data_IF_260887598594
#
_entry.id   IF_260887598594
#
_cell.length_a   1.000
_cell.length_b   1.000
_cell.length_c   1.000
_cell.angle_alpha   90.00
_cell.angle_beta   90.00
_cell.angle_gamma   90.00
#
_symmetry.space_group_name_H-M   'P 1'
#
loop_
_entity.id
_entity.type
_entity.pdbx_description
1 polymer ?
#
# COMPACT_ATOMS: atom_id res chain seq x y z
N UNK A 1 14.79 -12.83 -15.71
CA UNK A 1 14.73 -14.26 -15.06
C UNK A 1 14.94 -13.63 -13.58
N UNK A 2 14.11 -14.02 -12.60
CA UNK A 2 14.30 -13.09 -11.51
C UNK A 2 14.36 -15.39 -10.48
N UNK A 3 15.10 -15.23 -9.69
CA UNK A 3 15.56 -16.51 -9.80
C UNK A 3 15.80 -16.62 -8.27
N UNK A 4 14.98 -16.92 -7.26
CA UNK A 4 15.20 -16.52 -5.83
C UNK A 4 16.80 -17.15 -5.66
N UNK A 5 17.15 -16.70 -4.28
CA UNK A 5 18.59 -17.04 -3.46
C UNK A 5 18.60 -18.64 -3.17
N UNK A 6 19.58 -19.02 -3.28
CA UNK A 6 19.78 -20.63 -3.15
C UNK A 6 19.86 -20.61 -1.15
N UNK A 7 19.31 -20.55 -0.49
CA UNK A 7 19.15 -20.49 0.90
C UNK A 7 17.96 -19.85 1.59
N UNK A 8 17.76 -19.26 1.04
CA UNK A 8 15.98 -18.43 1.76
C UNK A 8 14.79 -19.67 1.59
N UNK A 9 14.74 -20.41 0.62
CA UNK A 9 13.85 -21.14 0.76
C UNK A 9 13.12 -22.35 2.04
N UNK A 10 13.90 -22.35 2.91
CA UNK A 10 13.23 -23.08 4.15
C UNK A 10 12.97 -22.42 5.02
N UNK A 11 12.84 -20.45 4.90
CA UNK A 11 12.14 -19.72 5.88
C UNK A 11 10.75 -19.58 5.38
N UNK A 12 10.65 -19.23 3.82
CA UNK A 12 9.27 -19.51 3.25
C UNK A 12 7.98 -20.33 3.47
N UNK A 13 8.84 -21.43 4.24
CA UNK A 13 7.42 -22.32 3.88
C UNK A 13 6.74 -22.58 5.34
N UNK A 14 6.91 -21.54 6.28
CA UNK A 14 6.49 -21.79 7.56
C UNK A 14 5.62 -20.45 7.29
N UNK A 15 4.43 -20.76 8.06
CA UNK A 15 3.18 -19.78 8.27
C UNK A 15 3.58 -19.07 9.35
N UNK A 16 3.59 -17.60 9.52
CA UNK A 16 3.81 -16.43 10.11
C UNK A 16 3.02 -16.97 11.52
N UNK A 17 4.30 -16.57 12.71
CA UNK A 17 3.70 -16.84 14.01
C UNK A 17 2.92 -15.75 14.78
N UNK A 18 1.56 -15.48 15.34
CA UNK A 18 1.48 -14.15 16.08
C UNK A 18 2.61 -13.14 15.87
N UNK A 19 2.54 -12.11 15.79
CA UNK A 19 3.81 -10.91 15.54
C UNK A 19 4.46 -11.05 14.44
N UNK A 20 4.24 -12.13 14.07
CA UNK A 20 5.96 -11.99 12.43
C UNK A 20 5.48 -11.28 11.33
N UNK A 21 6.09 -10.56 10.52
CA UNK A 21 6.27 -10.39 9.50
C UNK A 21 6.62 -11.04 8.25
N UNK A 22 5.70 -11.59 7.96
CA UNK A 22 6.43 -11.84 6.18
C UNK A 22 6.90 -11.22 5.66
N UNK A 23 8.31 -11.63 4.76
CA UNK A 23 8.91 -10.88 4.75
C UNK A 23 9.43 -11.89 3.14
N UNK A 24 9.76 -11.07 1.85
CA UNK A 24 10.30 -12.19 0.79
C UNK A 24 11.44 -11.24 0.28
N UNK A 25 12.51 -11.74 0.09
CA UNK A 25 13.27 -10.86 -0.85
C UNK A 25 13.76 -12.62 -1.98
N UNK A 26 14.46 -11.50 -3.17
CA UNK A 26 15.00 -11.50 -3.95
C UNK A 26 16.18 -10.72 -4.81
N UNK A 27 17.20 -11.67 -4.79
CA UNK A 27 18.06 -10.96 -5.21
C UNK A 27 18.21 -11.27 -6.98
N UNK A 28 18.09 -9.53 -7.37
CA UNK A 28 18.16 -9.62 -9.23
C UNK A 28 19.58 -9.58 -9.56
N UNK A 29 19.62 -11.04 -10.32
CA UNK A 29 20.91 -10.64 -11.35
C UNK A 29 20.91 -10.20 -12.34
N UNK A 30 19.73 -9.67 -12.87
CA UNK A 30 19.45 -9.52 -14.26
C UNK A 30 17.88 -8.78 -14.39
N UNK A 31 18.05 -7.50 -15.22
CA UNK A 31 16.76 -6.79 -15.26
C UNK A 31 17.04 -6.45 -16.76
N UNK A 32 15.70 -6.47 -17.24
CA UNK A 32 15.28 -5.81 -19.15
C UNK A 32 14.58 -5.10 -18.73
N UNK A 33 14.60 -3.98 -19.86
CA UNK A 33 13.63 -2.69 -19.77
C UNK A 33 12.70 -3.21 -20.97
N UNK A 34 11.00 -3.66 -20.53
CA UNK A 34 10.47 -3.89 -21.78
C UNK A 34 9.50 -3.04 -21.81
N UNK A 35 8.88 -2.65 -22.72
CA UNK A 35 7.55 -2.53 -23.23
C UNK A 35 6.37 -3.15 -23.58
N UNK A 36 5.50 -3.04 -22.23
CA UNK A 36 4.02 -3.44 -22.42
C UNK A 36 2.71 -3.48 -23.70
N UNK A 37 2.77 -4.27 -24.39
CA UNK A 37 1.87 -3.79 -25.43
C UNK A 37 0.77 -3.79 -24.76
N UNK A 38 -0.45 -2.63 -24.53
CA UNK A 38 -1.65 -2.29 -24.57
C UNK A 38 -2.23 -3.43 -24.80
N UNK A 39 -3.19 -4.64 -23.97
CA UNK A 39 -4.26 -5.18 -23.99
C UNK A 39 -5.08 -4.90 -25.09
N UNK A 40 -5.89 -5.76 -25.87
CA UNK A 40 -7.22 -5.25 -26.28
C UNK A 40 -7.99 -5.30 -25.15
N UNK A 41 -8.79 -4.28 -25.60
CA UNK A 41 -10.12 -3.74 -24.05
C UNK A 41 -10.43 -4.80 -23.26
N UNK A 42 -10.71 -4.67 -22.40
CA UNK A 42 -10.30 -5.54 -20.85
C UNK A 42 -11.40 -6.23 -20.71
N UNK A 43 -11.72 -7.64 -20.81
CA UNK A 43 -12.79 -8.36 -20.14
C UNK A 43 -12.66 -8.32 -18.81
N UNK A 44 -13.90 -8.33 -18.13
CA UNK A 44 -14.00 -7.93 -17.06
C UNK A 44 -13.73 -9.74 -15.77
N UNK A 45 -12.90 -8.96 -14.73
CA UNK A 45 -12.00 -10.74 -14.05
C UNK A 45 -12.79 -11.51 -13.86
N UNK A 46 -12.81 -12.99 -13.84
CA UNK A 46 -13.60 -13.94 -13.66
C UNK A 46 -13.09 -14.68 -12.52
N UNK A 47 -14.11 -14.43 -11.14
CA UNK A 47 -14.03 -14.71 -10.21
C UNK A 47 -14.96 -15.66 -9.68
N UNK A 48 -15.15 -16.80 -9.40
CA UNK A 48 -15.74 -17.83 -9.35
C UNK A 48 -15.98 -18.45 -7.71
N UNK A 49 -17.26 -18.48 -7.03
CA UNK A 49 -17.42 -19.25 -5.69
C UNK A 49 -16.78 -18.25 -4.61
N UNK A 50 -17.01 -16.97 -4.96
CA UNK A 50 -16.85 -15.52 -4.38
C UNK A 50 -17.31 -16.04 -2.57
N UNK A 51 -16.61 -15.77 -1.57
CA UNK A 51 -16.89 -15.38 -0.66
C UNK A 51 -15.96 -14.36 0.33
N UNK A 52 -17.00 -13.86 1.10
CA UNK A 52 -16.95 -12.79 2.00
C UNK A 52 -16.54 -12.97 3.29
N UNK A 53 -15.19 -12.16 4.09
CA UNK A 53 -14.95 -13.02 5.58
C UNK A 53 -15.74 -12.30 6.65
N UNK A 54 -16.86 -11.11 5.94
CA UNK A 54 -17.68 -10.41 6.80
C UNK A 54 -19.14 -10.50 5.68
N UNK A 55 -20.49 -10.63 6.46
CA UNK A 55 -21.99 -10.03 5.80
C UNK A 55 -21.50 -8.63 5.87
N UNK A 56 -22.74 -8.10 5.40
CA UNK A 56 -22.73 -6.43 5.42
C UNK A 56 -22.99 -6.36 6.69
N UNK A 57 -23.76 -7.15 7.54
CA UNK A 57 -24.27 -7.07 8.68
C UNK A 57 -23.30 -6.75 9.70
N UNK A 58 -22.46 -7.83 9.76
CA UNK A 58 -21.34 -7.96 10.71
C UNK A 58 -20.38 -6.45 10.67
N UNK A 59 -20.13 -6.27 9.05
CA UNK A 59 -19.12 -5.53 8.33
C UNK A 59 -19.90 -3.78 9.16
N UNK A 60 -21.17 -3.72 9.12
CA UNK A 60 -22.02 -2.85 9.71
C UNK A 60 -21.86 -2.37 11.21
N UNK A 61 -21.88 -3.77 12.38
CA UNK A 61 -21.72 -3.87 13.74
C UNK A 61 -20.33 -3.37 13.87
N UNK A 62 -19.22 -3.94 13.38
CA UNK A 62 -17.98 -3.36 13.52
C UNK A 62 -18.01 -2.39 13.04
N UNK A 63 -18.15 -1.51 12.04
CA UNK A 63 -17.86 -0.05 11.75
C UNK A 63 -18.54 0.99 12.76
N UNK A 64 -19.85 0.18 13.42
CA UNK A 64 -20.50 1.13 14.08
C UNK A 64 -19.77 1.06 16.33
N UNK A 65 -18.93 -0.08 16.18
CA UNK A 65 -18.16 -0.37 17.32
C UNK A 65 -17.09 0.48 17.43
N UNK A 66 -16.46 0.75 15.86
CA UNK A 66 -15.07 1.48 16.01
C UNK A 66 -15.25 2.99 15.73
N UNK A 67 -16.46 3.51 15.38
CA UNK A 67 -17.22 4.58 15.48
C UNK A 67 -17.47 5.58 17.26
N UNK A 68 -18.05 4.17 17.63
CA UNK A 68 -18.22 4.37 19.17
C UNK A 68 -16.39 4.75 19.89
N UNK A 69 -15.43 3.95 19.71
CA UNK A 69 -14.26 3.83 20.29
C UNK A 69 -13.69 5.35 19.75
N UNK A 70 -13.44 6.17 18.49
CA UNK A 70 -13.60 7.30 17.68
C UNK A 70 -14.27 8.26 18.81
N UNK A 71 -15.42 8.27 19.19
CA UNK A 71 -16.23 9.18 19.71
C UNK A 71 -16.13 9.52 21.50
N UNK A 72 -15.24 8.13 21.99
CA UNK A 72 -14.63 7.86 23.41
C UNK A 72 -13.49 8.30 23.70
N UNK A 73 -12.31 9.07 22.54
CA UNK A 73 -11.06 9.34 22.16
C UNK A 73 -10.25 8.28 22.31
N UNK A 74 -10.70 6.58 22.23
CA UNK A 74 -9.52 5.81 22.09
C UNK A 74 -8.93 5.98 21.13
N UNK A 75 -9.31 5.92 19.64
CA UNK A 75 -8.29 5.99 18.50
C UNK A 75 -8.93 7.20 17.38
N UNK A 76 -8.20 7.50 16.81
CA UNK A 76 -8.93 8.88 16.08
C UNK A 76 -8.72 8.84 14.65
N UNK A 77 -8.94 7.61 14.24
CA UNK A 77 -8.74 6.52 12.61
C UNK A 77 -8.80 5.19 12.66
N UNK A 78 -9.43 4.33 12.11
CA UNK A 78 -9.07 2.67 11.50
C UNK A 78 -9.68 2.32 10.45
N UNK A 79 -8.74 2.11 9.72
CA UNK A 79 -9.45 1.37 8.73
C UNK A 79 -9.13 -0.49 8.75
N UNK A 80 -10.64 -0.55 8.78
CA UNK A 80 -11.21 -2.28 9.06
C UNK A 80 -11.01 -2.51 7.50
N UNK A 81 -10.48 -4.14 7.48
CA UNK A 81 -10.40 -4.59 6.40
C UNK A 81 -11.28 -6.02 6.10
N UNK A 82 -12.25 -5.84 4.63
CA UNK A 82 -13.28 -7.00 4.24
C UNK A 82 -12.48 -7.53 3.37
N UNK A 83 -12.52 -9.06 3.60
CA UNK A 83 -11.67 -9.42 2.13
C UNK A 83 -12.84 -10.53 1.89
N UNK A 84 -12.21 -10.86 0.15
CA UNK A 84 -13.12 -11.53 -0.64
C UNK A 84 -12.24 -12.51 -1.35
N UNK A 85 -12.13 -13.53 -1.17
CA UNK A 85 -11.74 -14.95 -1.82
C UNK A 85 -12.64 -15.71 -3.01
N UNK A 86 -12.11 -15.97 -4.21
CA UNK A 86 -12.79 -17.11 -4.94
C UNK A 86 -11.47 -17.62 -5.54
N UNK A 87 -12.59 -18.34 -6.44
CA UNK A 87 -11.22 -18.82 -7.64
C UNK A 87 -11.26 -18.42 -8.86
N UNK A 88 -9.60 -18.11 -9.14
CA UNK A 88 -9.76 -17.50 -10.30
C UNK A 88 -9.27 -18.24 -11.06
N UNK A 89 -10.36 -17.78 -12.85
CA UNK A 89 -10.45 -18.24 -13.83
C UNK A 89 -9.64 -17.71 -14.78
N UNK A 90 -8.42 -17.19 -14.65
CA UNK A 90 -7.47 -16.67 -16.01
C UNK A 90 -6.17 -16.58 -15.07
N UNK A 91 -5.44 -16.13 -15.72
CA UNK A 91 -3.72 -15.99 -15.24
C UNK A 91 -3.56 -14.26 -14.73
N UNK A 92 -2.98 -14.40 -13.47
CA UNK A 92 -2.89 -13.55 -12.75
C UNK A 92 -1.88 -12.76 -13.57
N UNK A 93 -1.28 -12.89 -14.48
CA UNK A 93 -0.71 -11.68 -15.06
C UNK A 93 -1.72 -11.00 -16.21
N UNK A 94 -2.56 -11.66 -16.25
CA UNK A 94 -3.41 -10.97 -17.34
C UNK A 94 -4.61 -10.27 -16.45
N UNK A 95 -4.61 -9.90 -15.17
CA UNK A 95 -5.33 -9.07 -14.76
C UNK A 95 -4.22 -8.21 -14.23
N UNK A 96 -2.83 -8.17 -14.23
CA UNK A 96 -2.04 -7.04 -13.78
C UNK A 96 -1.88 -6.44 -15.11
N UNK A 97 -1.87 -7.05 -16.77
CA UNK A 97 -2.01 -6.08 -17.58
C UNK A 97 -3.12 -5.48 -18.20
N UNK A 98 -4.23 -5.60 -17.11
CA UNK A 98 -5.70 -4.91 -17.30
C UNK A 98 -5.82 -3.70 -16.39
N UNK A 99 -5.26 -4.42 -15.02
CA UNK A 99 -4.96 -3.17 -14.29
C UNK A 99 -4.04 -1.88 -14.18
N UNK A 100 -2.89 -2.39 -15.13
CA UNK A 100 -2.26 -1.38 -15.44
C UNK A 100 -2.47 -0.10 -16.81
N UNK A 101 -3.67 -1.01 -17.77
CA UNK A 101 -4.59 -0.25 -18.51
C UNK A 101 -5.42 0.59 -18.47
N UNK A 102 -6.17 0.20 -17.28
CA UNK A 102 -7.64 0.74 -16.88
C UNK A 102 -7.08 1.61 -15.60
N UNK A 103 -6.20 1.01 -14.65
CA UNK A 103 -6.19 2.35 -13.41
C UNK A 103 -4.43 2.28 -13.73
N UNK A 104 -3.59 3.10 -14.30
CA UNK A 104 -2.41 2.93 -14.69
C UNK A 104 -1.73 3.52 -13.09
N UNK A 105 -0.71 3.33 -12.32
CA UNK A 105 -0.83 3.60 -10.96
C UNK A 105 0.89 3.99 -11.04
N UNK A 106 1.70 5.04 -10.54
CA UNK A 106 3.51 5.37 -10.24
C UNK A 106 3.89 3.89 -9.66
N UNK A 107 3.44 3.05 -8.80
CA UNK A 107 4.01 2.00 -7.74
C UNK A 107 3.31 0.91 -8.61
N UNK A 108 2.80 0.51 -9.32
CA UNK A 108 2.09 -0.32 -10.23
C UNK A 108 3.47 -1.62 -10.15
N UNK A 109 3.21 -2.95 -9.65
CA UNK A 109 4.06 -4.07 -9.75
C UNK A 109 3.72 -5.56 -10.06
N UNK A 110 3.92 -6.29 -10.96
CA UNK A 110 3.43 -8.14 -10.83
C UNK A 110 5.03 -8.62 -10.32
N UNK A 111 4.67 -9.96 -9.14
CA UNK A 111 5.66 -10.61 -8.75
C UNK A 111 4.61 -11.53 -8.76
N UNK A 112 5.56 -12.55 -9.80
CA UNK A 112 5.43 -14.19 -9.79
C UNK A 112 6.29 -15.31 -9.27
N UNK A 113 6.15 -15.66 -8.05
CA UNK A 113 6.89 -16.61 -7.22
C UNK A 113 6.37 -18.20 -7.36
N UNK A 114 6.81 -18.57 -8.16
CA UNK A 114 6.04 -20.26 -8.39
C UNK A 114 6.61 -20.79 -7.66
N UNK A 115 7.75 -21.10 -7.15
CA UNK A 115 7.87 -21.77 -6.26
C UNK A 115 7.77 -21.59 -4.76
N UNK A 116 7.10 -20.74 -4.36
CA UNK A 116 5.88 -20.11 -3.29
C UNK A 116 4.43 -20.43 -3.48
N UNK A 117 4.35 -20.20 -4.74
CA UNK A 117 2.66 -20.83 -4.82
C UNK A 117 2.23 -19.46 -5.16
N UNK A 118 2.80 -18.27 -5.23
CA UNK A 118 2.14 -16.70 -5.30
C UNK A 118 2.46 -16.20 -6.14
N UNK A 119 1.15 -15.72 -6.50
CA UNK A 119 1.33 -13.98 -7.21
C UNK A 119 0.25 -13.01 -7.07
N UNK A 120 1.53 -11.57 -7.01
CA UNK A 120 0.67 -10.29 -6.92
C UNK A 120 0.65 -9.84 -7.54
N UNK A 121 -0.31 -8.88 -8.27
CA UNK A 121 -0.94 -8.42 -9.41
C UNK A 121 -1.37 -6.72 -8.48
N UNK A 122 0.06 -5.64 -8.45
CA UNK A 122 -0.41 -4.36 -7.52
C UNK A 122 -0.64 -2.83 -8.72
N UNK A 123 -1.62 -2.65 -8.44
CA UNK A 123 -1.43 -0.92 -9.24
C UNK A 123 -2.01 0.17 -7.61
N UNK A 124 -0.44 0.15 -7.30
CA UNK A 124 -0.72 1.16 -6.41
C UNK A 124 -0.18 2.55 -6.61
N UNK A 125 -1.16 3.81 -6.27
CA UNK A 125 -0.43 4.90 -6.24
C UNK A 125 0.26 5.45 -5.31
N UNK A 126 0.23 4.89 -4.22
CA UNK A 126 0.77 5.31 -3.06
C UNK A 126 2.23 5.14 -2.66
N UNK A 127 3.21 5.63 -2.26
CA UNK A 127 4.82 5.22 -2.23
C UNK A 127 4.70 5.51 -0.27
N UNK A 128 5.27 4.34 -0.22
CA UNK A 128 5.63 4.01 1.70
C UNK A 128 7.05 5.07 1.49
N UNK A 129 7.78 4.38 1.35
CA UNK A 129 9.20 5.57 1.40
C UNK A 129 9.61 5.28 0.12
N UNK A 130 10.49 6.42 0.01
CA UNK A 130 11.85 6.85 -0.62
C UNK A 130 13.01 6.87 0.07
N UNK A 131 13.99 6.26 -0.27
CA UNK A 131 15.36 6.40 0.46
C UNK A 131 16.50 6.79 -0.73
N UNK A 132 17.08 7.90 -0.42
CA UNK A 132 17.89 7.79 -1.65
C UNK A 132 19.35 9.07 -0.59
N UNK A 133 20.46 7.92 -0.80
CA UNK A 133 21.48 7.83 0.30
C UNK A 133 21.22 8.57 1.71
N UNK A 134 21.22 9.79 2.11
CA UNK A 134 20.52 9.90 3.71
C UNK A 134 19.10 10.70 3.57
N UNK A 135 18.93 11.03 2.33
CA UNK A 135 17.89 11.31 2.42
C UNK A 135 16.61 10.61 2.35
N UNK A 136 15.64 10.75 3.01
CA UNK A 136 14.31 10.06 3.05
C UNK A 136 12.89 10.15 3.12
N UNK A 137 11.77 10.03 2.22
CA UNK A 137 10.44 10.66 1.69
C UNK A 137 9.69 9.65 2.16
N UNK A 138 8.36 10.06 2.25
CA UNK A 138 7.39 9.50 2.35
C UNK A 138 6.00 10.20 1.65
N UNK A 139 4.87 9.96 0.90
CA UNK A 139 3.84 10.40 -0.05
C UNK A 139 2.61 10.03 0.51
N UNK A 140 1.93 10.47 1.68
CA UNK A 140 0.62 10.24 2.02
C UNK A 140 -0.30 10.54 1.05
N UNK A 141 -1.63 9.97 0.71
CA UNK A 141 -2.57 10.21 0.19
C UNK A 141 -3.76 10.26 1.21
N UNK A 142 -4.61 11.36 0.90
CA UNK A 142 -5.94 10.97 1.45
C UNK A 142 -6.53 11.93 0.60
N UNK A 143 -7.76 12.41 0.74
CA UNK A 143 -9.23 12.58 0.21
C UNK A 143 -8.92 12.60 -1.61
N UNK A 144 -10.14 12.15 -1.88
CA UNK A 144 -10.18 11.88 -3.27
C UNK A 144 -11.23 12.39 -3.93
N UNK A 145 -11.49 13.11 -5.29
CA UNK A 145 -12.29 13.59 -6.36
C UNK A 145 -12.22 12.48 -7.68
N UNK A 146 -12.95 12.69 -8.54
CA UNK A 146 -13.16 12.25 -9.51
C UNK A 146 -12.42 12.86 -10.48
N UNK A 147 -11.64 12.56 -11.64
CA UNK A 147 -11.36 13.75 -13.53
C UNK A 147 -12.63 14.15 -13.60
N UNK A 148 -12.49 15.41 -14.25
CA UNK A 148 -13.91 16.24 -14.70
C UNK A 148 -13.86 15.50 -15.83
N UNK A 149 -15.11 15.87 -16.71
CA UNK A 149 -14.96 15.56 -18.39
C UNK A 149 -14.84 16.80 -18.79
N UNK A 150 -14.21 18.03 -18.58
CA UNK A 150 -13.54 19.00 -19.13
C UNK A 150 -12.95 19.74 -17.91
N UNK A 151 -12.34 20.41 -18.59
CA UNK A 151 -11.27 21.77 -17.94
C UNK A 151 -11.89 22.05 -17.00
N UNK A 152 -13.25 23.15 -16.76
CA UNK A 152 -13.45 23.64 -15.83
C UNK A 152 -14.28 22.79 -14.57
N UNK A 153 -15.16 21.70 -15.26
CA UNK A 153 -15.49 20.80 -14.10
C UNK A 153 -13.90 20.27 -13.15
N UNK A 154 -12.78 20.13 -13.99
CA UNK A 154 -11.51 19.56 -13.23
C UNK A 154 -11.21 20.48 -12.46
N UNK A 155 -11.43 21.86 -12.73
CA UNK A 155 -10.76 22.77 -11.82
C UNK A 155 -11.86 23.01 -11.07
N UNK A 156 -12.97 23.07 -11.10
CA UNK A 156 -13.84 23.03 -10.27
C UNK A 156 -13.89 22.01 -9.04
N UNK A 157 -13.47 20.32 -9.41
CA UNK A 157 -13.38 19.61 -8.83
C UNK A 157 -12.28 19.27 -7.98
N UNK A 158 -11.30 20.07 -8.30
CA UNK A 158 -9.65 20.22 -8.18
C UNK A 158 -9.94 21.43 -6.65
N UNK A 159 -10.77 22.56 -7.00
CA UNK A 159 -11.20 23.57 -5.68
C UNK A 159 -11.30 22.83 -4.98
N UNK A 160 -12.60 22.00 -5.39
CA UNK A 160 -13.41 21.12 -3.87
C UNK A 160 -12.72 20.37 -2.97
N UNK A 161 -11.66 19.88 -3.62
CA UNK A 161 -11.38 18.74 -2.92
C UNK A 161 -10.15 19.50 -1.91
N UNK A 162 -9.02 20.75 -2.42
CA UNK A 162 -8.46 21.28 -1.71
C UNK A 162 -9.48 21.81 -0.51
N UNK A 163 -10.41 22.96 -0.48
CA UNK A 163 -11.26 23.47 0.15
C UNK A 163 -11.85 22.77 0.89
N UNK A 164 -12.31 21.40 1.33
CA UNK A 164 -12.63 19.95 1.90
C UNK A 164 -12.44 20.71 3.50
N UNK A 165 -12.93 20.47 4.09
CA UNK A 165 -12.35 20.74 5.73
C UNK A 165 -12.34 19.59 6.10
N UNK A 166 -12.85 18.47 6.39
CA UNK A 166 -12.89 17.40 6.39
C UNK A 166 -11.71 16.48 5.54
N UNK A 167 -11.60 16.26 4.97
CA UNK A 167 -10.35 15.55 3.62
C UNK A 167 -8.56 16.93 4.05
N UNK A 168 -8.96 17.45 4.21
CA UNK A 168 -7.55 18.18 5.01
C UNK A 168 -7.21 18.31 6.43
N UNK A 169 -8.86 17.89 7.25
CA UNK A 169 -8.36 17.43 8.54
C UNK A 169 -7.79 16.29 8.72
N UNK A 170 -7.86 15.30 7.94
CA UNK A 170 -7.70 13.62 7.44
C UNK A 170 -6.46 13.94 6.81
N UNK A 171 -6.55 14.51 6.53
CA UNK A 171 -4.87 14.42 5.22
C UNK A 171 -4.16 14.90 6.08
N UNK A 172 -3.75 16.11 7.27
CA UNK A 172 -3.05 16.72 8.60
C UNK A 172 -2.46 15.61 9.29
N UNK A 173 -3.67 15.25 9.50
CA UNK A 173 -3.40 13.92 10.56
C UNK A 173 -2.38 12.83 9.93
N UNK A 174 -2.81 12.31 8.84
CA UNK A 174 -1.88 11.69 8.07
C UNK A 174 -0.78 11.92 8.03
N UNK A 175 -0.35 13.17 8.12
CA UNK A 175 0.67 13.98 7.66
C UNK A 175 1.91 13.97 8.63
N UNK A 176 1.22 13.97 10.15
CA UNK A 176 1.77 14.14 11.33
C UNK A 176 1.92 12.84 11.71
N UNK A 177 1.31 11.85 11.52
CA UNK A 177 1.25 10.82 11.78
C UNK A 177 2.63 10.22 11.13
N UNK A 178 2.77 10.68 9.83
CA UNK A 178 4.14 10.22 8.96
C UNK A 178 5.83 11.17 9.13
N UNK A 179 5.17 12.56 9.56
CA UNK A 179 6.26 12.66 10.21
C UNK A 179 7.05 12.53 11.22
N UNK A 180 6.08 11.64 12.90
CA UNK A 180 5.89 11.27 13.87
C UNK A 180 7.47 9.97 13.56
N UNK A 181 6.65 9.27 12.64
CA UNK A 181 7.13 7.86 12.23
C UNK A 181 8.46 7.93 11.72
N UNK A 182 8.74 9.11 10.87
CA UNK A 182 10.13 9.27 10.11
C UNK A 182 10.75 9.82 10.82
N UNK A 183 10.33 10.69 11.78
CA UNK A 183 11.69 10.87 12.95
C UNK A 183 12.12 10.03 13.64
N UNK A 184 11.54 9.33 13.97
CA UNK A 184 12.25 8.40 14.71
C UNK A 184 14.29 7.82 14.27
N UNK A 185 14.19 8.04 12.77
CA UNK A 185 15.18 7.74 11.73
C UNK A 185 16.19 8.79 11.43
N UNK A 186 15.31 10.19 11.58
CA UNK A 186 16.14 10.77 10.90
C UNK A 186 16.41 12.19 12.16
N UNK A 187 17.60 13.07 11.84
CA UNK A 187 18.28 13.65 12.33
C UNK A 187 17.07 15.03 12.87
N UNK A 188 17.39 15.16 14.06
CA UNK A 188 16.37 16.12 15.17
C UNK A 188 16.02 17.77 13.79
N UNK A 189 15.05 18.22 13.77
CA UNK A 189 14.65 19.39 12.92
C UNK A 189 14.95 19.14 11.73
N UNK A 190 14.87 17.69 11.03
CA UNK A 190 15.24 18.07 9.70
C UNK A 190 13.60 17.33 8.74
N UNK A 191 12.91 16.67 10.03
CA UNK A 191 11.67 16.42 9.45
C UNK A 191 10.88 17.65 9.12
N UNK A 192 10.14 17.40 7.88
CA UNK A 192 9.01 18.10 7.45
C UNK A 192 8.27 18.00 6.00
N UNK A 193 7.57 18.67 6.22
CA UNK A 193 6.05 18.54 5.02
C UNK A 193 6.70 19.37 3.84
N UNK A 194 7.26 18.82 3.07
CA UNK A 194 7.72 19.36 1.64
C UNK A 194 7.34 19.83 0.41
N UNK A 195 5.54 19.21 0.03
CA UNK A 195 4.82 19.75 -0.79
C UNK A 195 3.55 19.48 0.01
N UNK A 196 2.76 20.16 -0.84
CA UNK A 196 0.83 19.84 -0.53
C UNK A 196 0.34 20.20 -1.77
N UNK A 197 -0.30 19.23 -2.52
CA UNK A 197 -1.01 19.46 -3.84
C UNK A 197 -1.51 18.31 -4.18
N UNK A 198 -2.44 18.54 -5.38
CA UNK A 198 -3.52 17.63 -5.74
C UNK A 198 -3.06 17.22 -7.29
N UNK A 199 -2.97 15.65 -7.27
CA UNK A 199 -1.96 14.52 -8.38
C UNK A 199 -3.26 14.44 -9.02
N UNK A 200 -3.04 14.64 -10.15
CA UNK A 200 -4.18 14.03 -10.97
C UNK A 200 -3.75 12.63 -11.60
N UNK A 201 -4.53 11.27 -11.46
CA UNK A 201 -4.33 9.83 -12.25
C UNK A 201 -5.45 10.27 -13.13
N UNK A 202 -5.03 8.80 -13.87
CA UNK A 202 -6.33 8.12 -15.18
C UNK A 202 -7.54 8.79 -14.95
N UNK A 203 -7.97 8.45 -13.68
CA UNK A 203 -10.03 8.18 -13.15
C UNK A 203 -9.91 9.14 -11.82
N UNK A 204 -9.08 9.31 -10.84
CA UNK A 204 -9.22 10.18 -10.20
C UNK A 204 -7.93 11.09 -10.00
N UNK A 205 -8.45 12.27 -8.68
CA UNK A 205 -7.00 13.29 -8.50
C UNK A 205 -7.42 13.03 -6.83
N UNK A 206 -5.83 13.47 -6.45
CA UNK A 206 -5.73 12.95 -4.81
C UNK A 206 -5.23 14.31 -4.01
N UNK A 207 -5.79 14.15 -3.26
CA UNK A 207 -4.34 15.41 -2.14
C UNK A 207 -3.21 14.33 -1.91
N UNK A 208 -2.08 15.35 -1.83
CA UNK A 208 -0.81 14.42 -1.85
C UNK A 208 0.06 15.37 -1.10
N UNK A 209 1.01 14.77 -0.33
CA UNK A 209 2.01 15.47 0.71
C UNK A 209 3.34 14.64 0.10
N UNK A 210 4.47 15.39 0.44
CA UNK A 210 5.30 14.75 0.80
C UNK A 210 5.86 15.52 2.43
N UNK A 211 6.44 14.57 2.90
CA UNK A 211 6.86 14.36 4.06
C UNK A 211 8.47 13.82 3.82
N UNK A 212 9.50 14.95 4.19
CA UNK A 212 10.69 14.48 3.86
C UNK A 212 11.79 14.41 5.07
N UNK A 213 13.05 13.96 5.43
CA UNK A 213 13.64 14.08 6.49
C UNK A 213 15.20 13.63 6.09
N UNK A 214 16.10 14.15 6.76
CA UNK A 214 17.62 13.47 6.52
C UNK A 214 17.94 12.22 7.80
N UNK A 215 18.25 11.13 7.45
CA UNK A 215 18.40 9.90 8.21
C UNK A 215 19.56 10.19 9.10
N UNK A 216 19.40 9.58 10.32
CA UNK A 216 20.72 9.72 11.28
C UNK A 216 21.76 8.86 10.38
N UNK A 217 23.04 9.13 11.18
CA UNK A 217 24.32 8.83 10.10
C UNK A 217 24.44 7.14 10.17
N UNK A 218 24.12 6.99 11.94
CA UNK A 218 24.08 5.38 11.72
C UNK A 218 22.67 4.06 11.03
N UNK A 219 21.45 5.26 10.77
CA UNK A 219 20.25 4.50 10.26
C UNK A 219 20.36 4.31 8.61
N UNK A 220 19.18 3.62 8.36
CA UNK A 220 19.42 2.86 6.82
C UNK A 220 18.54 3.02 6.08
N UNK A 221 18.01 2.76 5.08
CA UNK A 221 16.95 2.93 4.20
C UNK A 221 15.83 1.69 5.20
N UNK A 222 16.26 0.58 5.28
CA UNK A 222 15.75 -0.25 5.61
C UNK A 222 15.26 -0.23 7.56
N UNK A 223 16.24 1.01 8.17
CA UNK A 223 15.62 0.93 10.26
C UNK A 223 14.39 2.18 8.87
N UNK A 224 14.62 2.91 8.36
CA UNK A 224 13.11 4.02 7.83
C UNK A 224 12.16 3.18 7.10
N UNK A 225 12.24 2.37 6.63
CA UNK A 225 11.06 1.28 6.49
C UNK A 225 9.98 0.42 7.57
N UNK A 226 11.24 -0.07 8.64
CA UNK A 226 10.97 -0.83 9.99
C UNK A 226 10.17 0.99 10.69
N UNK A 227 10.33 1.84 10.79
CA UNK A 227 9.63 2.87 11.40
C UNK A 227 8.63 3.28 10.42
N UNK A 228 8.18 3.47 9.10
CA UNK A 228 6.97 3.82 8.92
C UNK A 228 6.12 2.69 8.46
N UNK A 229 6.36 1.20 8.60
CA UNK A 229 6.09 0.23 8.37
C UNK A 229 4.83 0.00 9.63
N UNK A 230 3.73 -0.67 9.54
CA UNK A 230 2.67 -0.72 8.63
C UNK A 230 2.43 1.02 8.80
N UNK A 231 2.23 1.36 7.14
CA UNK A 231 1.75 2.63 6.54
C UNK A 231 0.31 2.95 7.41
N UNK A 232 0.64 4.46 7.76
CA UNK A 232 -0.61 5.25 8.66
C UNK A 232 -1.52 5.44 7.74
N UNK A 233 -1.61 5.42 6.54
CA UNK A 233 -3.11 5.44 5.65
C UNK A 233 -3.85 4.18 5.69
N UNK A 234 -2.95 3.42 5.34
CA UNK A 234 -3.62 1.97 5.63
C UNK A 234 -3.90 1.06 7.13
N UNK A 235 -3.59 1.56 8.21
CA UNK A 235 -3.84 1.16 9.47
C UNK A 235 -4.74 2.47 10.31
N UNK A 236 -4.15 3.67 10.78
CA UNK A 236 -4.88 4.54 11.26
C UNK A 236 -3.98 4.98 12.19
N UNK A 237 -4.68 5.93 13.25
CA UNK A 237 -4.72 6.78 14.77
C UNK A 237 -4.76 6.41 15.60
N UNK A 238 -4.08 6.38 16.95
CA UNK A 238 -2.56 5.94 16.94
C UNK A 238 -2.41 4.59 16.33
N UNK A 239 -1.29 3.88 15.91
CA UNK A 239 -0.78 3.25 15.04
C UNK A 239 -0.43 2.21 16.10
N UNK A 240 -0.04 1.74 16.91
CA UNK A 240 -0.60 0.77 17.95
C UNK A 240 -1.59 0.42 18.30
N UNK A 241 -2.31 1.26 19.20
CA UNK A 241 -3.59 1.09 19.45
C UNK A 241 -4.18 0.25 18.02
N UNK A 242 -4.74 1.20 16.83
CA UNK A 242 -5.15 0.58 16.31
C UNK A 242 -4.63 -0.84 15.26
N UNK A 243 -3.72 -0.73 15.01
CA UNK A 243 -2.76 -2.37 14.73
C UNK A 243 -3.55 -3.41 15.58
N UNK A 244 -3.47 -3.36 16.70
CA UNK A 244 -4.19 -4.36 18.02
C UNK A 244 -5.43 -3.94 17.76
N UNK A 245 -6.34 -3.48 17.34
CA UNK A 245 -7.98 -3.71 17.10
C UNK A 245 -7.85 -4.38 15.60
N UNK A 246 -7.09 -4.15 14.72
CA UNK A 246 -7.52 -4.29 13.68
C UNK A 246 -6.99 -5.66 13.90
N UNK A 247 -6.28 -6.57 14.44
CA UNK A 247 -6.02 -7.71 14.79
C UNK A 247 -7.09 -8.72 15.68
N UNK A 248 -7.54 -7.95 16.73
CA UNK A 248 -9.00 -8.38 17.02
C UNK A 248 -10.22 -8.46 16.33
N UNK A 249 -10.47 -7.61 15.08
CA UNK A 249 -11.56 -7.22 14.44
C UNK A 249 -11.55 -8.18 12.96
N UNK A 250 -9.86 -8.14 12.72
CA UNK A 250 -10.66 -8.67 11.46
C UNK A 250 -10.06 -10.29 11.06
N UNK A 251 -11.72 -11.13 10.70
CA UNK A 251 -10.82 -12.45 11.03
C UNK A 251 -9.93 -13.56 10.05
N UNK A 252 -9.03 -12.69 9.47
CA UNK A 252 -7.68 -13.12 8.77
C UNK A 252 -6.84 -12.17 8.63
N UNK A 253 -5.53 -12.70 8.95
CA UNK A 253 -4.50 -11.57 8.05
C UNK A 253 -4.54 -11.13 6.75
N UNK A 254 -3.71 -9.71 6.72
CA UNK A 254 -4.07 -9.03 5.65
C UNK A 254 -2.98 -9.66 4.85
N UNK A 255 -2.17 -10.61 5.24
CA UNK A 255 -1.12 -11.20 3.88
C UNK A 255 -0.41 -10.08 3.43
N UNK A 256 -0.17 -9.80 1.90
CA UNK A 256 0.56 -8.85 1.17
C UNK A 256 -0.77 -7.60 1.47
N UNK A 257 -1.33 -7.49 1.22
CA UNK A 257 -2.54 -6.32 1.19
C UNK A 257 -2.29 -5.78 2.55
N UNK A 258 -2.09 -4.29 2.01
CA UNK A 258 -1.75 -3.44 2.56
C UNK A 258 -0.13 -3.87 3.26
N UNK A 259 0.52 -4.62 2.69
CA UNK A 259 2.07 -4.69 2.60
C UNK A 259 2.53 -3.53 1.93
N UNK A 260 3.89 -4.09 1.89
CA UNK A 260 5.13 -2.96 0.76
C UNK A 260 5.49 -3.76 0.48
N UNK A 261 5.63 -3.70 -1.42
CA UNK A 261 6.66 -4.35 -2.64
C UNK A 261 7.56 -2.84 -2.88
N UNK A 262 8.45 -3.18 -3.05
CA UNK A 262 9.84 -2.75 -3.45
C UNK A 262 10.96 -3.08 -3.88
N UNK A 263 11.68 -2.15 -3.68
CA UNK A 263 13.40 -2.71 -4.61
C UNK A 263 14.05 -2.06 -3.82
N UNK A 264 15.89 -2.49 -3.31
CA UNK A 264 16.61 -1.92 -2.47
C UNK A 264 17.69 -2.18 -3.48
N UNK A 265 18.99 -0.91 -4.06
CA UNK A 265 20.33 -1.39 -4.49
C UNK A 265 21.11 -2.06 -3.45
N UNK A 266 21.81 -2.44 -3.02
CA UNK A 266 22.63 -3.46 -2.52
C UNK A 266 23.86 -2.56 -2.34
N UNK A 267 24.39 -1.92 -3.55
CA UNK A 267 25.23 -0.57 -3.48
C UNK A 267 25.39 0.78 -2.64
N UNK A 268 24.18 1.26 -2.85
CA UNK A 268 23.68 2.56 -2.84
C UNK A 268 22.98 2.59 -1.67
N UNK A 269 22.26 1.74 -1.25
CA UNK A 269 21.34 1.16 -0.15
C UNK A 269 20.11 2.51 -0.29
N UNK A 270 20.01 3.36 -1.47
CA UNK A 270 19.04 2.92 -2.17
C UNK A 270 17.95 2.55 -2.08
N UNK A 271 16.48 2.68 -2.22
CA UNK A 271 15.55 1.99 -1.96
C UNK A 271 13.94 3.09 -2.42
N UNK A 272 13.22 2.04 -3.22
CA UNK A 272 11.82 2.29 -2.88
C UNK A 272 10.29 1.41 -2.33
N UNK A 273 9.46 1.67 -2.10
CA UNK A 273 8.51 0.90 -1.65
C UNK A 273 7.20 1.40 -1.26
N UNK A 274 5.96 1.03 -2.16
CA UNK A 274 4.71 1.38 -2.30
C UNK A 274 4.03 0.75 -0.66
N UNK A 275 2.97 1.05 -0.77
CA UNK A 275 1.86 0.46 -0.15
C UNK A 275 0.64 -0.46 -0.70
N UNK A 276 0.95 -1.57 -0.31
CA UNK A 276 0.47 -2.28 -1.24
C UNK A 276 -1.59 -2.31 -1.09
N UNK A 277 -2.06 -1.65 -2.31
CA UNK A 277 -2.97 -0.98 -2.29
C UNK A 277 -3.43 -1.61 -3.59
N UNK A 278 -4.68 -1.67 -3.80
CA UNK A 278 -5.40 -2.14 -5.32
C UNK A 278 -4.89 -3.19 -5.59
N UNK A 279 -4.46 -4.11 -4.62
CA UNK A 279 -3.75 -5.35 -5.11
C UNK A 279 -4.48 -6.55 -5.23
N UNK A 280 -4.00 -7.47 -5.95
CA UNK A 280 -4.75 -8.83 -6.01
C UNK A 280 -3.63 -9.53 -5.47
N UNK A 281 -3.63 -10.87 -4.53
CA UNK A 281 -3.13 -12.06 -4.02
C UNK A 281 -3.89 -12.95 -5.23
N UNK A 282 -2.90 -14.24 -5.73
CA UNK A 282 -3.64 -15.08 -6.05
C UNK A 282 -2.34 -16.43 -5.63
N UNK A 283 -2.96 -17.43 -4.95
CA UNK A 283 -2.29 -18.39 -4.22
C UNK A 283 -2.35 -19.93 -5.49
N UNK A 284 -1.55 -20.75 -5.78
CA UNK A 284 -1.84 -21.50 -6.65
C UNK A 284 -2.37 -22.81 -5.80
N UNK A 285 -3.24 -23.79 -6.39
CA UNK A 285 -3.51 -24.60 -5.02
C UNK A 285 -2.47 -25.87 -6.07
N UNK A 286 -2.68 -26.63 -5.24
CA UNK A 286 -2.15 -28.27 -5.79
C UNK A 286 -2.34 -28.93 -6.55
N UNK A 287 -3.84 -28.77 -6.73
CA UNK A 287 -5.41 -29.21 -7.34
C UNK A 287 -5.55 -28.36 -8.73
N UNK A 288 -4.53 -28.50 -9.48
CA UNK A 288 -3.72 -27.96 -10.57
C UNK A 288 -4.91 -27.48 -12.00
#
# INVERSE_FOLDING_TARGET
DIRPSRGLGDVYKRQPQEGEILAVLWLVENWIECEFDAPELPLPVRINGEKSSHSDAEHAEIVTRIKKSITQGELYQLNFGRTWEGQLGEDPSEIFHRLSVNNPAPFSGYIEAADLGLALASSSPEILLEARGKEVMTSPIKGTKPRGSDPDQESLLRRELVYDKKERAEHRMLVDLERNDLAIVSKAGTVKQSKFTVEAYSNVQHLVSQVTGEMKDEKTGIDALQALFPGGSITGCPKTVVCAAIDELEKSPRSFWTGSMGWIDVHTGDSTWNIMIRTLEARYTTEG
#
